data_IF_768479680800
#
_entry.id   IF_768479680800
#
_cell.length_a   1.000
_cell.length_b   1.000
_cell.length_c   1.000
_cell.angle_alpha   90.00
_cell.angle_beta   90.00
_cell.angle_gamma   90.00
#
_symmetry.space_group_name_H-M   'P 1'
#
loop_
_entity.id
_entity.type
_entity.pdbx_description
1 polymer ?
#
# COMPACT_ATOMS: atom_id res chain seq x y z
N UNK A 1 19.48 -28.13 2.93
CA UNK A 1 18.59 -28.36 3.17
C UNK A 1 18.13 -27.56 4.23
N UNK A 2 17.65 -26.36 4.37
CA UNK A 2 16.63 -25.62 5.24
C UNK A 2 15.25 -26.88 6.03
N UNK A 3 15.20 -26.90 7.09
CA UNK A 3 14.29 -27.54 8.02
C UNK A 3 13.13 -26.44 7.88
N UNK A 4 11.74 -26.65 7.40
CA UNK A 4 10.44 -26.29 7.35
C UNK A 4 10.28 -25.95 8.72
N UNK A 5 10.65 -24.14 8.60
CA UNK A 5 10.12 -23.63 9.87
C UNK A 5 8.64 -23.92 10.60
N UNK A 6 8.81 -25.12 11.54
CA UNK A 6 7.48 -25.01 12.13
C UNK A 6 6.79 -24.28 13.13
N UNK A 7 5.66 -23.66 12.55
CA UNK A 7 4.82 -22.57 13.01
C UNK A 7 3.79 -23.47 14.30
N UNK A 8 3.68 -23.13 15.72
CA UNK A 8 2.57 -23.55 16.08
C UNK A 8 1.42 -23.27 15.71
N UNK A 9 0.37 -23.54 16.28
CA UNK A 9 -0.92 -23.46 16.33
C UNK A 9 -1.17 -22.05 16.83
N UNK A 10 -1.40 -21.08 16.55
CA UNK A 10 -1.60 -19.97 17.27
C UNK A 10 -3.24 -19.57 17.42
N UNK A 11 -3.38 -19.16 18.92
CA UNK A 11 -4.58 -19.04 19.59
C UNK A 11 -5.15 -17.65 19.26
N UNK A 12 -6.18 -17.23 18.66
CA UNK A 12 -6.76 -15.75 18.56
C UNK A 12 -7.72 -15.72 18.92
N UNK A 13 -8.15 -15.19 20.60
CA UNK A 13 -9.60 -15.08 20.89
C UNK A 13 -10.79 -14.27 20.33
N UNK A 14 -9.64 -13.17 19.50
CA UNK A 14 -11.04 -12.40 18.77
C UNK A 14 -11.46 -12.80 17.67
N UNK A 15 -12.93 -12.65 17.45
CA UNK A 15 -13.24 -13.12 16.47
C UNK A 15 -12.76 -12.62 15.24
N UNK A 16 -13.25 -13.62 13.99
CA UNK A 16 -12.54 -12.71 12.55
C UNK A 16 -13.82 -11.90 12.43
N UNK A 17 -13.48 -10.38 11.92
CA UNK A 17 -14.57 -9.33 11.48
C UNK A 17 -15.00 -9.80 10.31
N UNK A 18 -16.05 -9.38 10.06
CA UNK A 18 -16.60 -9.52 8.44
C UNK A 18 -15.91 -8.61 7.69
N UNK A 19 -16.05 -8.92 6.37
CA UNK A 19 -14.91 -7.99 5.30
C UNK A 19 -16.15 -7.99 4.19
N UNK A 20 -16.99 -7.36 4.42
CA UNK A 20 -18.49 -7.57 3.33
C UNK A 20 -17.60 -6.73 1.47
N UNK A 21 -16.85 -6.14 1.74
CA UNK A 21 -16.04 -5.43 0.35
C UNK A 21 -14.83 -5.79 0.16
N UNK A 22 -14.49 -6.97 0.93
CA UNK A 22 -12.78 -6.85 0.44
C UNK A 22 -11.90 -7.58 -0.84
N UNK A 23 -13.11 -7.95 -1.37
CA UNK A 23 -12.46 -8.15 -3.09
C UNK A 23 -12.60 -7.07 -3.75
N UNK A 24 -13.55 -6.35 -3.58
CA UNK A 24 -14.01 -5.39 -4.44
C UNK A 24 -13.29 -4.38 -4.26
N UNK A 25 -12.89 -3.89 -2.43
CA UNK A 25 -11.95 -3.12 -2.31
C UNK A 25 -10.29 -3.44 -2.78
N UNK A 26 -10.23 -4.59 -3.19
CA UNK A 26 -9.11 -5.27 -4.00
C UNK A 26 -8.32 -4.51 -5.05
N UNK A 27 -9.93 -5.12 -5.85
CA UNK A 27 -9.77 -4.61 -7.20
C UNK A 27 -9.74 -2.99 -7.34
N UNK A 28 -10.30 -2.24 -6.86
CA UNK A 28 -10.49 -0.75 -7.04
C UNK A 28 -8.74 -0.11 -6.44
N UNK A 29 -8.41 -0.79 -5.32
CA UNK A 29 -7.00 -0.46 -5.04
C UNK A 29 -6.46 -0.70 -6.13
N UNK A 30 -6.46 -1.78 -6.57
CA UNK A 30 -5.03 -2.69 -7.65
C UNK A 30 -5.35 -1.44 -8.93
N UNK A 31 -6.58 -1.52 -9.32
CA UNK A 31 -6.38 -0.79 -10.30
C UNK A 31 -5.94 0.79 -10.64
N UNK A 32 -6.26 1.45 -9.64
CA UNK A 32 -5.70 2.73 -9.14
C UNK A 32 -4.12 2.48 -8.49
N UNK A 33 -3.33 1.51 -8.06
CA UNK A 33 -2.34 1.73 -7.91
C UNK A 33 -1.56 1.38 -9.48
N UNK A 34 -2.16 0.43 -10.61
CA UNK A 34 -1.91 0.51 -11.67
C UNK A 34 -2.14 1.57 -12.59
N UNK A 35 -2.70 2.44 -12.36
CA UNK A 35 -3.10 3.80 -12.98
C UNK A 35 -2.07 5.27 -12.88
N UNK A 36 -1.55 5.08 -11.21
CA UNK A 36 -0.52 5.70 -11.00
C UNK A 36 0.82 5.42 -10.68
N UNK A 37 1.14 3.89 -12.00
CA UNK A 37 2.78 3.42 -12.06
C UNK A 37 2.74 3.20 -10.45
N UNK A 38 2.41 2.68 -9.86
CA UNK A 38 3.05 2.36 -8.16
C UNK A 38 3.35 0.65 -8.45
N UNK A 39 2.46 0.22 -8.96
CA UNK A 39 3.78 -0.92 -9.69
C UNK A 39 4.48 -1.13 -10.63
N UNK A 40 5.91 -1.47 -10.90
CA UNK A 40 6.76 -1.39 -11.57
C UNK A 40 7.14 -2.26 -12.62
N UNK A 41 6.48 -4.16 -11.90
CA UNK A 41 7.44 -5.04 -12.97
C UNK A 41 6.15 -6.23 -12.53
N UNK A 42 6.17 -7.46 -13.16
CA UNK A 42 5.47 -8.42 -12.53
C UNK A 42 5.51 -8.79 -11.64
N UNK A 43 6.97 -9.15 -10.75
CA UNK A 43 6.90 -9.69 -9.60
C UNK A 43 6.66 -8.81 -8.40
N UNK A 44 6.60 -7.64 -8.32
CA UNK A 44 6.00 -6.77 -7.41
C UNK A 44 4.33 -6.68 -7.45
N UNK A 45 3.98 -6.70 -8.85
CA UNK A 45 2.54 -7.05 -8.79
C UNK A 45 2.07 -8.36 -8.10
N UNK A 46 2.66 -9.30 -8.61
CA UNK A 46 2.35 -10.34 -7.82
C UNK A 46 2.40 -10.08 -6.27
N UNK A 47 3.48 -9.77 -5.63
CA UNK A 47 3.84 -9.40 -4.27
C UNK A 47 2.57 -8.70 -3.78
N UNK A 48 2.06 -7.47 -4.24
CA UNK A 48 1.07 -6.65 -4.33
C UNK A 48 -0.29 -7.21 -4.47
N UNK A 49 -0.31 -8.14 -4.97
CA UNK A 49 -1.59 -8.86 -5.42
C UNK A 49 -1.55 -10.11 -3.91
N UNK A 50 -0.51 -10.39 -3.72
CA UNK A 50 -0.47 -11.49 -2.19
C UNK A 50 -0.66 -10.84 -1.10
N UNK A 51 -0.52 -9.75 -0.88
CA UNK A 51 -0.96 -9.06 0.44
C UNK A 51 -2.46 -8.42 0.85
N UNK A 52 -3.54 -8.63 -0.15
CA UNK A 52 -4.61 -8.54 0.00
C UNK A 52 -5.07 -7.20 0.45
N UNK A 53 -4.70 -6.44 0.26
CA UNK A 53 -4.95 -4.50 0.96
C UNK A 53 -6.38 -4.87 1.37
N UNK A 54 -7.46 -4.80 0.83
CA UNK A 54 -8.53 -4.74 0.54
C UNK A 54 -9.20 -5.78 1.85
N UNK A 55 -8.16 -6.95 1.71
CA UNK A 55 -8.72 -8.06 2.61
C UNK A 55 -8.04 -7.39 4.14
N UNK A 56 -7.42 -6.69 4.42
CA UNK A 56 -6.33 -6.24 5.60
C UNK A 56 -7.51 -5.10 5.70
N UNK A 57 -7.59 -4.27 4.93
CA UNK A 57 -8.55 -2.79 5.31
C UNK A 57 -9.83 -3.25 5.70
N UNK A 58 -10.10 -3.92 4.93
CA UNK A 58 -11.89 -4.73 5.20
C UNK A 58 -12.24 -5.21 7.07
N UNK A 59 -10.71 -5.81 7.19
CA UNK A 59 -11.31 -6.07 8.50
C UNK A 59 -10.55 -4.77 9.38
N UNK A 60 -10.39 -3.94 9.04
CA UNK A 60 -9.87 -2.82 10.34
C UNK A 60 -11.08 -1.90 10.34
N UNK A 61 -12.25 -2.01 8.73
CA UNK A 61 -13.00 -0.84 8.79
C UNK A 61 -14.30 -2.26 8.94
N UNK A 62 -14.37 -3.23 9.33
CA UNK A 62 -15.55 -3.97 9.22
C UNK A 62 -17.07 -3.26 9.04
N UNK A 63 -17.59 -2.59 9.62
CA UNK A 63 -18.51 -1.65 9.57
C UNK A 63 -18.41 -0.58 8.74
N UNK A 64 -18.00 -0.34 7.94
CA UNK A 64 -17.16 0.58 7.24
C UNK A 64 -17.88 0.89 5.84
N UNK A 65 -18.46 1.48 5.07
CA UNK A 65 -19.21 2.50 3.81
C UNK A 65 -17.87 1.94 2.87
N UNK A 66 -18.30 1.40 1.72
CA UNK A 66 -17.52 0.97 1.01
C UNK A 66 -16.51 1.93 0.25
N UNK A 67 -17.09 3.07 0.07
CA UNK A 67 -16.52 4.32 -0.65
C UNK A 67 -15.00 4.70 0.30
N UNK A 68 -15.53 4.87 1.86
CA UNK A 68 -13.69 5.34 2.64
C UNK A 68 -12.87 3.90 3.01
N UNK A 69 -13.38 2.80 2.97
CA UNK A 69 -12.50 2.14 2.88
C UNK A 69 -12.10 1.45 1.79
N UNK A 70 -12.24 2.04 0.30
CA UNK A 70 -11.16 2.28 -0.68
C UNK A 70 -10.53 3.06 -0.16
N UNK A 71 -10.51 4.26 -0.17
CA UNK A 71 -9.52 5.90 0.34
C UNK A 71 -8.58 5.18 0.88
N UNK A 72 -9.11 4.42 2.64
CA UNK A 72 -7.99 3.71 3.62
C UNK A 72 -7.64 2.90 2.74
N UNK A 73 -7.97 2.14 2.12
CA UNK A 73 -6.77 0.98 1.18
C UNK A 73 -5.76 1.69 -0.03
N UNK A 74 -6.40 2.75 -0.62
CA UNK A 74 -5.44 3.38 -1.27
C UNK A 74 -4.26 4.22 -0.88
N UNK A 75 -4.54 4.60 0.45
CA UNK A 75 -3.48 5.07 1.27
C UNK A 75 -2.68 3.87 2.16
N UNK A 76 -3.39 2.83 2.50
CA UNK A 76 -2.76 1.40 2.67
C UNK A 76 -1.30 1.40 1.57
N UNK A 77 -1.90 0.91 -0.28
CA UNK A 77 -1.54 0.59 -0.72
C UNK A 77 -0.27 1.61 -1.05
N UNK A 78 -0.30 2.92 -1.07
CA UNK A 78 0.41 3.98 -1.10
C UNK A 78 2.13 3.82 -0.61
N UNK A 79 1.41 3.91 1.34
CA UNK A 79 2.66 3.93 2.33
C UNK A 79 3.09 2.19 2.46
N UNK A 80 2.87 0.88 1.54
CA UNK A 80 3.45 -0.39 1.29
C UNK A 80 4.32 0.35 0.51
N UNK A 81 3.86 0.54 -0.82
CA UNK A 81 4.90 0.89 -2.21
C UNK A 81 5.90 2.50 -1.60
N UNK A 82 5.73 2.54 -0.81
CA UNK A 82 6.35 4.06 -0.23
C UNK A 82 7.74 3.01 0.49
N UNK A 83 7.01 2.44 1.19
CA UNK A 83 7.96 1.62 2.49
C UNK A 83 8.99 0.54 1.46
N UNK A 84 8.75 -0.30 0.95
CA UNK A 84 9.59 -0.87 -0.16
C UNK A 84 10.36 -0.02 -1.10
N UNK A 85 9.77 1.22 -1.49
CA UNK A 85 10.96 1.90 -2.44
C UNK A 85 11.92 2.54 -1.32
N UNK A 86 11.25 2.74 -0.09
CA UNK A 86 12.31 3.84 0.57
C UNK A 86 12.62 3.99 1.83
N UNK A 87 12.21 3.15 2.17
CA UNK A 87 12.68 2.53 3.85
C UNK A 87 13.35 1.00 3.63
N UNK A 88 12.83 0.42 3.47
CA UNK A 88 13.11 -1.04 2.89
C UNK A 88 14.89 -1.24 2.23
N UNK A 89 15.25 0.10 1.54
CA UNK A 89 16.00 -0.30 1.10
C UNK A 89 17.97 -0.45 1.89
N UNK A 90 18.68 -1.15 0.92
CA UNK A 90 19.87 -1.60 1.77
C UNK A 90 20.96 -0.34 2.13
N UNK A 91 20.99 0.47 1.38
CA UNK A 91 21.84 1.37 1.69
C UNK A 91 21.34 2.91 2.23
N UNK A 92 21.30 3.13 3.56
CA UNK A 92 20.35 4.15 3.95
C UNK A 92 21.10 5.75 3.32
N UNK A 93 22.24 5.58 3.11
CA UNK A 93 22.78 7.19 2.44
C UNK A 93 22.29 7.02 1.24
N UNK A 94 21.91 6.02 -0.27
CA UNK A 94 21.56 6.24 -1.19
C UNK A 94 20.20 6.78 -1.33
N UNK A 95 19.85 6.16 0.01
CA UNK A 95 18.41 6.67 -0.46
C UNK A 95 17.85 8.17 0.75
N UNK A 96 18.61 8.36 1.40
CA UNK A 96 18.05 9.87 2.16
C UNK A 96 17.90 11.08 1.06
N UNK A 97 18.63 11.64 0.03
CA UNK A 97 18.15 12.47 -0.82
C UNK A 97 16.81 12.15 -1.26
N UNK A 98 16.96 10.68 -2.02
CA UNK A 98 15.73 11.09 -2.68
C UNK A 98 14.10 10.35 -1.88
N UNK A 99 14.45 10.19 -0.72
CA UNK A 99 13.64 10.39 0.25
C UNK A 99 13.48 12.16 1.03
N UNK A 100 13.71 12.46 1.17
CA UNK A 100 13.98 13.71 1.54
C UNK A 100 13.43 14.61 0.63
N UNK A 101 13.77 14.55 -0.70
CA UNK A 101 12.96 15.34 -2.08
C UNK A 101 11.31 14.82 -2.17
N UNK A 102 11.29 13.41 -2.21
CA UNK A 102 9.60 13.37 -2.14
C UNK A 102 9.53 13.39 -1.23
N UNK A 103 9.17 13.46 0.40
CA UNK A 103 8.42 14.04 1.40
C UNK A 103 8.29 15.98 0.97
N UNK A 104 9.69 16.78 0.87
CA UNK A 104 9.51 18.21 0.40
C UNK A 104 8.10 17.90 -1.03
N UNK A 105 7.86 17.46 -1.68
CA UNK A 105 7.12 17.62 -2.78
C UNK A 105 5.71 16.89 -2.31
N UNK A 106 5.66 16.03 -1.04
CA UNK A 106 4.49 15.74 -0.58
C UNK A 106 4.07 16.88 0.32
N UNK A 107 4.84 17.52 0.87
CA UNK A 107 4.48 18.16 1.95
C UNK A 107 3.92 19.67 0.90
N UNK A 108 4.57 19.88 -0.36
CA UNK A 108 3.82 21.06 -0.96
C UNK A 108 2.71 21.02 -1.64
N UNK A 109 2.38 19.21 -1.76
CA UNK A 109 0.77 19.26 -2.43
C UNK A 109 0.57 19.38 -1.21
N UNK A 110 0.71 19.21 -0.14
CA UNK A 110 -0.64 19.41 0.73
C UNK A 110 -0.89 20.95 1.06
N UNK A 111 0.30 21.25 1.51
CA UNK A 111 0.22 23.07 1.33
C UNK A 111 -0.15 23.87 0.01
N UNK A 112 -0.51 23.52 -1.09
CA UNK A 112 -1.27 23.93 -2.38
C UNK A 112 -1.24 22.89 -3.53
N UNK A 113 -2.29 22.14 -3.27
CA UNK A 113 -2.27 21.17 -4.81
C UNK A 113 -2.52 21.88 -5.87
N UNK A 114 -2.57 22.71 -5.62
CA UNK A 114 -2.73 22.80 -7.12
C UNK A 114 -1.68 23.68 -7.79
N UNK A 115 -0.77 23.92 -6.82
CA UNK A 115 0.69 24.46 -7.44
C UNK A 115 1.83 23.53 -7.85
N UNK A 116 1.34 22.14 -8.12
CA UNK A 116 2.05 20.91 -9.02
C UNK A 116 2.07 21.36 -10.50
N UNK A 117 3.48 21.48 -11.16
CA UNK A 117 3.56 21.08 -12.06
C UNK A 117 3.18 19.85 -12.39
N UNK A 118 1.87 19.91 -13.98
CA UNK A 118 1.57 18.68 -14.60
C UNK A 118 2.60 17.54 -14.55
N UNK A 119 2.25 16.44 -14.21
CA UNK A 119 3.21 15.59 -14.73
C UNK A 119 4.08 15.78 -15.87
N UNK A 120 5.21 15.32 -16.34
CA UNK A 120 5.36 15.51 -17.38
C UNK A 120 5.29 14.05 -18.01
N UNK A 121 4.91 14.40 -19.19
CA UNK A 121 4.34 12.91 -20.20
C UNK A 121 5.50 12.19 -20.12
N UNK A 122 5.59 11.21 -20.48
CA UNK A 122 6.97 10.47 -20.27
C UNK A 122 7.15 10.01 -21.24
#
# INVERSE_FOLDING_TARGET
>A
MSDPLHVPALHCPIPRPARPHADVVDKEVFAWMTRFSLVRDAAERERLEGIRIGWLTGAAHADGLLEPTVVAAQLTAWLTAFDDRYADSVDPAARALPTARLVLRLRAVMEDPDALPAPADP
#
